data_IF_294778389939
#
_entry.id   IF_294778389939
#
_cell.length_a   1.000
_cell.length_b   1.000
_cell.length_c   1.000
_cell.angle_alpha   90.00
_cell.angle_beta   90.00
_cell.angle_gamma   90.00
#
_symmetry.space_group_name_H-M   'P 1'
#
loop_
_entity.id
_entity.type
_entity.pdbx_description
1 polymer ?
#
# COMPACT_ATOMS: atom_id res chain seq x y z
N UNK A 1 -14.08 3.28 -38.80
CA UNK A 1 -14.30 3.05 -37.54
C UNK A 1 -13.89 4.13 -36.70
N UNK A 2 -12.72 4.37 -36.61
CA UNK A 2 -12.00 5.41 -36.08
C UNK A 2 -12.86 6.82 -35.93
N UNK A 3 -13.16 7.52 -36.88
CA UNK A 3 -14.31 8.56 -37.32
C UNK A 3 -15.73 8.30 -36.46
N UNK A 4 -15.92 6.97 -36.24
CA UNK A 4 -16.99 6.45 -35.73
C UNK A 4 -16.79 6.99 -34.17
N UNK A 5 -15.61 6.10 -33.94
CA UNK A 5 -15.84 6.20 -32.23
C UNK A 5 -15.69 7.98 -31.72
N UNK A 6 -14.83 8.71 -32.74
CA UNK A 6 -14.67 10.11 -32.78
C UNK A 6 -15.90 10.93 -32.10
N UNK A 7 -17.11 10.30 -33.07
CA UNK A 7 -18.24 11.25 -33.10
C UNK A 7 -19.26 10.15 -32.71
N UNK A 8 -18.97 9.49 -31.47
CA UNK A 8 -19.80 8.95 -30.53
C UNK A 8 -19.76 9.56 -29.43
N UNK A 9 -18.91 10.50 -29.02
CA UNK A 9 -18.44 11.41 -27.75
C UNK A 9 -18.98 12.87 -28.57
N UNK A 10 -19.86 13.54 -29.72
CA UNK A 10 -20.12 14.23 -29.92
C UNK A 10 -19.63 15.15 -30.98
N UNK A 11 -19.88 16.48 -30.94
CA UNK A 11 -18.37 17.09 -31.42
C UNK A 11 -17.41 17.43 -30.99
N UNK A 12 -16.92 16.25 -29.76
CA UNK A 12 -15.89 16.01 -29.02
C UNK A 12 -14.41 16.55 -29.58
N UNK A 13 -13.47 16.59 -28.44
CA UNK A 13 -11.95 16.67 -29.41
C UNK A 13 -11.47 15.58 -29.91
N UNK A 14 -10.57 15.50 -30.58
CA UNK A 14 -9.59 14.31 -31.41
C UNK A 14 -9.37 13.39 -30.72
N UNK A 15 -8.89 12.16 -31.74
CA UNK A 15 -9.03 10.98 -31.11
C UNK A 15 -7.52 10.29 -30.75
N UNK A 16 -7.02 10.06 -29.08
CA UNK A 16 -6.16 10.20 -29.02
C UNK A 16 -6.31 8.12 -29.32
N UNK A 17 -5.10 8.02 -30.47
CA UNK A 17 -4.64 6.81 -30.94
C UNK A 17 -3.52 6.49 -29.98
N UNK A 18 -2.95 5.42 -28.54
CA UNK A 18 -2.70 5.49 -28.28
C UNK A 18 -1.77 3.66 -28.89
N UNK A 19 -0.44 3.89 -28.60
CA UNK A 19 0.18 2.72 -29.05
C UNK A 19 1.20 2.57 -27.53
N UNK A 20 0.78 1.06 -27.46
CA UNK A 20 1.75 0.98 -26.09
C UNK A 20 3.06 0.43 -26.44
N UNK A 21 3.65 0.43 -27.27
CA UNK A 21 4.77 -0.01 -28.17
C UNK A 21 5.72 1.16 -27.97
N UNK A 22 7.28 0.84 -27.76
CA UNK A 22 8.07 1.72 -28.24
C UNK A 22 7.98 2.54 -29.49
N UNK A 23 8.41 3.67 -29.75
CA UNK A 23 8.47 3.92 -31.29
C UNK A 23 9.48 3.17 -32.20
N UNK A 24 10.68 2.60 -31.77
CA UNK A 24 11.60 1.82 -32.55
C UNK A 24 10.75 0.21 -32.76
N UNK A 25 10.12 -0.20 -32.14
CA UNK A 25 9.27 -1.56 -32.11
C UNK A 25 8.22 -1.32 -32.99
N UNK A 26 7.68 -0.39 -33.17
CA UNK A 26 6.47 0.07 -34.35
C UNK A 26 7.13 0.40 -35.51
N UNK A 27 7.81 0.88 -35.36
CA UNK A 27 8.62 0.78 -37.14
C UNK A 27 9.06 -0.16 -37.59
N UNK A 28 9.33 -1.17 -36.56
CA UNK A 28 10.43 -2.15 -37.11
C UNK A 28 9.23 -3.22 -37.69
N UNK A 29 7.58 -3.34 -36.47
CA UNK A 29 6.75 -3.96 -37.33
C UNK A 29 6.20 -3.21 -38.87
N UNK A 30 6.02 -1.96 -38.31
CA UNK A 30 6.13 -1.00 -39.89
C UNK A 30 6.64 -1.88 -41.18
N UNK A 31 7.76 -2.11 -40.61
CA UNK A 31 9.10 -2.94 -41.76
C UNK A 31 8.11 -4.43 -41.80
N UNK A 32 7.42 -4.87 -41.22
CA UNK A 32 7.30 -6.17 -41.72
C UNK A 32 5.96 -6.51 -42.01
N UNK A 33 5.39 -5.05 -42.60
CA UNK A 33 3.94 -5.10 -43.21
C UNK A 33 3.10 -5.32 -42.19
N UNK A 34 3.21 -4.80 -40.78
CA UNK A 34 2.34 -4.20 -39.70
C UNK A 34 2.57 -2.81 -39.84
N UNK A 35 1.80 -2.38 -38.76
CA UNK A 35 2.26 -0.53 -38.25
C UNK A 35 1.78 0.03 -37.16
N UNK A 36 1.66 0.94 -37.55
CA UNK A 36 0.60 2.05 -36.81
C UNK A 36 0.01 3.23 -37.47
N UNK A 37 -1.02 3.80 -36.75
CA UNK A 37 -1.75 4.46 -37.57
C UNK A 37 -1.25 6.13 -38.10
N UNK A 38 -1.22 6.31 -39.35
CA UNK A 38 -0.66 7.66 -39.80
C UNK A 38 -1.25 9.07 -39.94
N UNK A 39 -0.99 9.94 -38.84
CA UNK A 39 -1.95 10.78 -38.65
C UNK A 39 -2.29 11.51 -40.51
N UNK A 40 -1.17 11.36 -41.12
CA UNK A 40 -1.29 12.19 -42.69
C UNK A 40 -2.84 11.43 -43.00
N UNK A 41 -2.98 10.46 -43.00
CA UNK A 41 -4.30 9.38 -43.50
C UNK A 41 -5.05 9.03 -42.63
N UNK A 42 -5.15 9.40 -41.05
CA UNK A 42 -6.19 9.19 -40.16
C UNK A 42 -6.14 10.84 -39.64
N UNK A 43 -7.00 11.68 -40.35
CA UNK A 43 -7.31 13.09 -39.67
C UNK A 43 -7.86 13.17 -38.14
N UNK A 44 -7.73 14.05 -37.70
CA UNK A 44 -8.41 14.07 -36.60
C UNK A 44 -8.03 13.15 -35.45
N UNK A 45 -6.91 12.52 -35.28
CA UNK A 45 -6.06 11.61 -34.36
C UNK A 45 -5.04 12.19 -33.77
N UNK A 46 -4.74 12.25 -32.27
CA UNK A 46 -3.40 12.05 -31.65
C UNK A 46 -2.49 11.11 -31.61
N UNK A 47 -1.80 10.93 -32.40
CA UNK A 47 -0.89 9.04 -32.11
C UNK A 47 0.41 9.73 -30.64
N UNK A 48 -0.07 8.36 -30.16
CA UNK A 48 0.97 8.71 -29.04
C UNK A 48 1.47 7.11 -28.54
N UNK A 49 2.89 7.17 -28.29
CA UNK A 49 3.62 6.19 -27.50
C UNK A 49 3.85 5.98 -26.48
N UNK A 50 3.64 4.67 -25.30
CA UNK A 50 3.61 4.41 -24.52
C UNK A 50 5.24 3.61 -23.84
N UNK A 51 5.85 3.50 -24.65
CA UNK A 51 7.31 3.00 -24.46
C UNK A 51 7.04 1.41 -23.58
N UNK A 52 6.18 0.47 -23.43
CA UNK A 52 6.49 -0.53 -22.87
C UNK A 52 7.00 -1.64 -23.31
N UNK A 53 7.94 -1.79 -22.84
CA UNK A 53 8.21 -3.26 -23.33
C UNK A 53 7.23 -4.78 -23.93
N UNK A 54 8.26 -5.27 -24.92
CA UNK A 54 7.33 -6.78 -24.80
C UNK A 54 7.74 -8.13 -24.36
N UNK A 55 7.08 -8.68 -24.16
CA UNK A 55 6.81 -10.32 -23.60
C UNK A 55 8.35 -10.62 -23.21
N UNK A 56 9.05 -10.32 -23.82
CA UNK A 56 10.79 -11.22 -23.88
C UNK A 56 11.63 -9.95 -22.62
N UNK A 57 11.28 -8.91 -23.16
CA UNK A 57 12.05 -7.88 -22.04
C UNK A 57 11.39 -7.98 -20.72
N UNK A 58 9.86 -8.09 -20.79
CA UNK A 58 9.37 -8.69 -19.52
C UNK A 58 9.97 -9.89 -18.55
N UNK A 59 10.02 -11.40 -19.50
CA UNK A 59 10.38 -12.13 -19.04
C UNK A 59 11.89 -11.99 -18.36
N UNK A 60 12.56 -11.42 -19.23
CA UNK A 60 13.97 -11.07 -18.61
C UNK A 60 14.05 -10.34 -17.82
N UNK A 61 13.67 -9.43 -17.38
CA UNK A 61 13.39 -8.69 -16.31
C UNK A 61 13.02 -9.26 -15.23
N UNK A 62 12.03 -9.87 -15.01
CA UNK A 62 11.82 -11.21 -13.72
C UNK A 62 12.93 -11.42 -13.30
N UNK A 63 13.53 -12.83 -14.74
CA UNK A 63 14.34 -13.72 -14.30
C UNK A 63 15.90 -12.74 -13.53
N UNK A 64 16.08 -11.76 -13.70
CA UNK A 64 17.07 -11.01 -13.02
C UNK A 64 16.39 -10.80 -11.81
N UNK A 65 15.69 -9.89 -11.34
CA UNK A 65 14.98 -10.05 -10.22
C UNK A 65 14.89 -11.32 -9.36
N UNK A 66 14.54 -12.44 -9.47
CA UNK A 66 14.23 -13.28 -9.16
C UNK A 66 15.81 -14.19 -8.61
N UNK A 67 16.58 -14.08 -9.56
CA UNK A 67 17.63 -14.78 -9.69
C UNK A 67 18.76 -14.13 -8.48
N UNK A 68 18.88 -12.77 -7.96
CA UNK A 68 19.22 -12.46 -7.04
C UNK A 68 18.59 -12.81 -5.45
N UNK A 69 17.09 -12.70 -5.51
CA UNK A 69 16.84 -13.02 -4.88
C UNK A 69 16.19 -14.78 -3.86
N UNK A 70 17.18 -15.35 -5.10
CA UNK A 70 17.45 -16.80 -4.41
C UNK A 70 18.72 -16.73 -4.13
N UNK A 71 19.40 -16.37 -4.14
CA UNK A 71 20.90 -15.80 -3.37
C UNK A 71 20.88 -15.84 -1.99
N UNK A 72 20.73 -16.96 -1.28
CA UNK A 72 20.79 -16.45 0.30
C UNK A 72 22.18 -15.88 0.84
N UNK A 73 23.37 -15.67 0.08
CA UNK A 73 24.58 -15.06 0.70
C UNK A 73 24.51 -13.44 -0.07
N UNK A 74 23.52 -13.04 -1.07
CA UNK A 74 23.17 -11.69 -1.00
C UNK A 74 23.09 -11.03 0.49
N UNK A 75 23.53 -9.58 0.04
CA UNK A 75 23.50 -9.11 1.11
C UNK A 75 22.08 -7.81 0.77
N UNK A 76 21.43 -7.17 1.89
CA UNK A 76 20.34 -6.34 1.33
C UNK A 76 21.05 -5.12 0.41
N UNK A 77 22.30 -4.39 0.45
CA UNK A 77 22.98 -3.25 -0.38
C UNK A 77 22.44 -3.92 -2.03
N UNK A 78 22.66 -5.57 -2.44
CA UNK A 78 23.07 -6.09 -3.59
C UNK A 78 21.56 -6.51 -4.05
N UNK A 79 20.88 -6.61 -3.31
CA UNK A 79 19.47 -6.71 -3.49
C UNK A 79 18.92 -5.70 -3.96
N UNK A 80 19.21 -4.53 -3.28
CA UNK A 80 18.24 -3.17 -4.02
C UNK A 80 18.98 -2.69 -5.27
N UNK A 81 20.58 -2.85 -5.44
CA UNK A 81 21.00 -3.16 -6.51
C UNK A 81 20.33 -3.33 -7.51
N UNK A 82 20.23 -5.23 -7.42
CA UNK A 82 19.40 -5.64 -8.58
C UNK A 82 18.09 -5.64 -8.61
N UNK A 83 17.20 -4.95 -7.81
CA UNK A 83 15.90 -4.55 -8.44
C UNK A 83 16.04 -3.61 -9.12
N UNK A 84 16.78 -2.43 -8.82
CA UNK A 84 17.36 -1.03 -10.22
C UNK A 84 17.69 -1.85 -11.65
N UNK A 85 18.62 -3.12 -11.26
CA UNK A 85 19.43 -3.36 -12.41
C UNK A 85 18.01 -4.33 -13.47
N UNK A 86 17.08 -5.00 -12.77
CA UNK A 86 15.90 -5.59 -13.17
C UNK A 86 15.84 -4.93 -14.13
N UNK A 87 15.33 -3.65 -14.15
CA UNK A 87 14.37 -2.86 -14.57
C UNK A 87 12.40 -2.84 -14.32
N UNK A 88 12.32 -4.02 -13.00
CA UNK A 88 11.10 -4.42 -13.07
C UNK A 88 10.16 -3.58 -12.53
N UNK A 89 10.68 -2.23 -11.68
CA UNK A 89 10.13 -1.16 -10.77
C UNK A 89 9.71 -0.20 -11.87
N UNK A 90 11.17 0.18 -13.19
CA UNK A 90 10.87 1.33 -14.18
C UNK A 90 9.49 0.55 -15.07
N UNK A 91 9.57 -1.02 -15.30
CA UNK A 91 8.29 -0.85 -16.34
C UNK A 91 6.96 -0.74 -15.83
N UNK A 92 6.65 -1.19 -14.31
CA UNK A 92 5.59 -0.79 -13.44
C UNK A 92 4.78 0.64 -13.54
N UNK A 93 5.74 1.42 -13.79
CA UNK A 93 5.61 2.82 -13.46
C UNK A 93 5.26 3.14 -14.80
N UNK A 94 6.18 3.12 -15.94
CA UNK A 94 5.75 3.23 -17.01
C UNK A 94 3.98 2.54 -17.85
N UNK A 95 3.58 1.18 -17.01
CA UNK A 95 2.19 0.88 -16.80
C UNK A 95 1.36 1.82 -16.10
N UNK A 96 1.77 1.91 -15.29
CA UNK A 96 0.95 2.94 -13.89
C UNK A 96 0.90 4.44 -15.03
N UNK A 97 2.34 4.76 -15.24
CA UNK A 97 1.69 6.24 -15.97
C UNK A 97 1.17 6.51 -17.31
N UNK A 98 0.90 5.41 -18.23
CA UNK A 98 0.11 4.87 -19.08
C UNK A 98 -1.11 5.01 -19.17
N UNK A 99 -1.70 3.99 -18.16
CA UNK A 99 -2.78 4.08 -17.58
C UNK A 99 -3.38 5.37 -17.06
N UNK A 100 -2.77 6.05 -16.49
CA UNK A 100 -3.04 7.45 -15.61
C UNK A 100 -3.02 8.77 -16.52
N UNK A 101 -1.98 8.61 -17.74
CA UNK A 101 -2.15 9.39 -19.38
C UNK A 101 -3.75 9.08 -19.77
N UNK A 102 -4.56 7.91 -19.44
CA UNK A 102 -5.51 7.97 -20.19
C UNK A 102 -6.56 7.90 -18.79
N UNK A 103 -6.61 7.51 -18.39
CA UNK A 103 -7.65 8.23 -16.68
C UNK A 103 -8.29 9.46 -17.34
N UNK A 104 -6.48 10.29 -17.11
CA UNK A 104 -6.59 11.60 -16.47
C UNK A 104 -7.38 12.31 -17.65
N UNK A 105 -7.24 12.51 -19.19
CA UNK A 105 -8.05 12.92 -19.92
C UNK A 105 -9.33 12.43 -20.51
N UNK A 106 -9.83 11.16 -20.19
CA UNK A 106 -11.11 11.06 -20.15
C UNK A 106 -12.32 11.77 -19.18
N UNK A 107 -11.59 12.61 -17.94
CA UNK A 107 -12.19 13.45 -17.53
C UNK A 107 -12.94 14.44 -18.46
N UNK A 108 -14.27 14.62 -17.74
CA UNK A 108 -14.95 15.24 -18.52
C UNK A 108 -14.29 16.92 -18.64
N UNK A 109 -14.24 17.45 -17.48
CA UNK A 109 -12.99 18.48 -17.09
C UNK A 109 -11.70 18.95 -17.67
N UNK A 110 -11.08 18.05 -17.98
CA UNK A 110 -9.86 17.52 -18.66
C UNK A 110 -9.56 17.15 -20.58
N UNK A 111 -11.34 17.37 -20.93
CA UNK A 111 -11.48 17.59 -22.44
C UNK A 111 -12.22 16.33 -22.36
N UNK A 112 -12.51 15.55 -22.03
CA UNK A 112 -13.63 14.62 -22.38
C UNK A 112 -13.00 13.69 -23.71
N UNK A 113 -11.65 13.78 -23.59
CA UNK A 113 -10.93 12.62 -24.76
C UNK A 113 -11.47 11.50 -24.83
N UNK A 114 -11.64 10.75 -26.18
CA UNK A 114 -11.76 9.16 -26.49
C UNK A 114 -10.64 8.87 -27.13
N UNK A 115 -10.40 7.44 -26.58
CA UNK A 115 -9.12 6.27 -26.89
C UNK A 115 -9.50 5.39 -27.70
N UNK A 116 -8.43 4.59 -28.64
CA UNK A 116 -8.39 4.25 -28.86
C UNK A 116 -6.98 3.25 -29.16
N UNK A 117 -6.56 2.51 -27.80
CA UNK A 117 -5.70 1.77 -27.05
C UNK A 117 -5.05 0.43 -28.05
N UNK A 118 -4.03 0.35 -28.70
CA UNK A 118 -3.55 -0.85 -28.87
C UNK A 118 -2.28 -1.58 -28.83
N UNK A 119 -1.46 -2.51 -29.01
CA UNK A 119 -0.27 -2.71 -28.84
C UNK A 119 0.06 -3.77 -30.34
N UNK A 120 1.25 -4.67 -30.55
CA UNK A 120 0.87 -5.58 -31.70
C UNK A 120 0.22 -6.35 -31.94
N UNK A 121 -0.40 -7.07 -30.98
CA UNK A 121 -1.53 -8.26 -31.40
C UNK A 121 -2.93 -8.10 -30.21
N UNK A 122 -2.05 -6.90 -29.37
CA UNK A 122 -3.87 -6.45 -28.40
C UNK A 122 -4.27 -6.88 -27.28
N UNK A 123 -3.47 -8.17 -26.76
CA UNK A 123 -3.48 -8.87 -25.61
C UNK A 123 -3.14 -8.80 -24.56
N UNK A 124 -1.81 -8.11 -24.60
CA UNK A 124 -0.95 -8.06 -23.48
C UNK A 124 -0.99 -6.61 -22.55
N UNK A 125 -0.14 -5.82 -23.55
CA UNK A 125 0.08 -4.32 -22.63
C UNK A 125 -1.33 -3.66 -22.85
N UNK A 126 -2.19 -3.84 -23.78
CA UNK A 126 -3.20 -3.46 -23.91
C UNK A 126 -4.23 -3.41 -22.70
N UNK A 127 -4.18 -4.85 -22.70
CA UNK A 127 -4.91 -5.53 -21.36
C UNK A 127 -4.34 -4.48 -20.03
N UNK A 128 -3.24 -4.59 -19.52
CA UNK A 128 -2.74 -3.97 -18.47
C UNK A 128 -2.94 -2.59 -18.55
N UNK A 129 -3.06 -1.60 -19.65
CA UNK A 129 -3.05 -0.34 -19.47
C UNK A 129 -4.70 0.15 -19.48
N UNK A 130 -5.30 -0.56 -20.24
CA UNK A 130 -6.41 -1.04 -20.32
C UNK A 130 -7.57 -0.81 -19.09
N UNK A 131 -7.21 -2.01 -18.41
CA UNK A 131 -7.96 -2.30 -17.31
C UNK A 131 -7.10 -1.72 -15.67
N UNK A 132 -5.97 -1.33 -15.57
CA UNK A 132 -5.19 0.11 -14.92
C UNK A 132 -5.97 1.11 -15.33
N UNK A 133 -6.57 1.66 -16.36
CA UNK A 133 -7.09 3.32 -16.91
C UNK A 133 -8.39 2.58 -15.89
N UNK A 134 -9.20 1.62 -16.22
CA UNK A 134 -10.67 1.62 -15.94
C UNK A 134 -10.35 1.68 -13.94
N UNK A 135 -9.70 0.91 -13.39
CA UNK A 135 -9.67 1.29 -11.94
C UNK A 135 -9.09 2.34 -11.38
N UNK A 136 -8.68 3.17 -12.05
CA UNK A 136 -8.14 4.12 -12.17
C UNK A 136 -9.40 5.13 -11.88
N UNK A 137 -10.14 5.38 -12.92
CA UNK A 137 -11.45 6.03 -12.62
C UNK A 137 -12.65 5.88 -12.38
N UNK A 138 -13.23 4.76 -12.35
CA UNK A 138 -14.40 4.04 -11.89
C UNK A 138 -14.47 3.04 -10.88
N UNK A 139 -14.70 3.87 -9.87
CA UNK A 139 -14.83 3.45 -8.40
C UNK A 139 -15.29 1.94 -8.46
N UNK A 140 -16.37 1.30 -9.31
CA UNK A 140 -17.17 0.16 -9.10
C UNK A 140 -15.60 -1.07 -9.80
N UNK A 141 -14.95 -1.23 -10.68
CA UNK A 141 -14.02 -1.64 -10.50
C UNK A 141 -12.61 -2.14 -9.29
N UNK A 142 -13.14 -1.30 -8.35
CA UNK A 142 -12.08 -1.00 -7.10
C UNK A 142 -13.04 -2.10 -6.03
N UNK A 143 -14.19 -2.27 -6.30
CA UNK A 143 -14.73 -3.48 -5.46
C UNK A 143 -14.61 -4.90 -5.91
N UNK A 144 -14.83 -5.18 -4.78
CA UNK A 144 -14.52 -7.19 -4.98
C UNK A 144 -14.87 -7.73 -6.21
N UNK A 145 -15.81 -7.47 -6.35
CA UNK A 145 -17.36 -8.22 -7.87
C UNK A 145 -16.99 -7.26 -9.05
N UNK A 146 -16.79 -5.78 -9.29
CA UNK A 146 -15.98 -5.17 -10.17
C UNK A 146 -14.65 -5.59 -10.22
N UNK A 147 -13.63 -5.72 -9.37
CA UNK A 147 -12.52 -6.15 -9.64
C UNK A 147 -12.29 -7.60 -10.58
N UNK A 148 -13.22 -8.49 -10.11
CA UNK A 148 -13.77 -9.90 -10.80
C UNK A 148 -14.20 -9.39 -12.23
N UNK A 149 -15.05 -8.79 -12.25
CA UNK A 149 -15.37 -8.55 -13.87
C UNK A 149 -14.69 -7.66 -14.47
N UNK A 150 -13.98 -6.75 -13.87
CA UNK A 150 -12.68 -6.68 -14.85
C UNK A 150 -11.74 -7.69 -15.50
N UNK A 151 -11.25 -8.40 -14.47
CA UNK A 151 -10.23 -9.54 -14.81
C UNK A 151 -11.09 -10.44 -16.25
N UNK A 152 -12.83 -10.74 -15.83
CA UNK A 152 -12.99 -11.60 -16.72
C UNK A 152 -13.41 -11.18 -18.22
N UNK A 153 -13.67 -9.65 -18.13
CA UNK A 153 -13.92 -8.93 -18.97
C UNK A 153 -12.93 -8.73 -19.97
N UNK A 154 -11.55 -7.54 -19.48
CA UNK A 154 -10.16 -6.99 -20.16
C UNK A 154 -9.36 -8.24 -20.55
N UNK A 155 -9.25 -9.83 -19.45
CA UNK A 155 -8.24 -10.45 -19.69
C UNK A 155 -8.65 -11.81 -19.91
N UNK A 156 -9.76 -12.37 -19.37
CA UNK A 156 -10.74 -13.68 -20.10
C UNK A 156 -10.97 -13.52 -21.12
N UNK A 157 -12.11 -12.70 -21.44
CA UNK A 157 -12.92 -12.38 -22.91
C UNK A 157 -12.27 -12.10 -24.01
N UNK A 158 -11.20 -10.93 -23.29
CA UNK A 158 -10.38 -10.25 -24.61
C UNK A 158 -9.30 -10.97 -24.98
N UNK A 159 -9.02 -12.14 -24.25
CA UNK A 159 -8.23 -13.66 -25.09
C UNK A 159 -6.81 -13.42 -24.60
N UNK A 160 -6.61 -13.01 -23.31
CA UNK A 160 -5.10 -12.72 -22.98
C UNK A 160 -4.46 -14.09 -22.79
N UNK A 161 -3.72 -14.58 -23.44
CA UNK A 161 -3.16 -16.29 -23.59
C UNK A 161 -2.88 -16.74 -22.35
N UNK A 162 -3.80 -16.49 -20.93
CA UNK A 162 -2.72 -17.10 -19.63
C UNK A 162 -2.22 -18.85 -20.09
N UNK A 163 -3.09 -19.52 -20.91
CA UNK A 163 -1.71 -21.14 -20.94
C UNK A 163 -0.15 -21.21 -21.44
N UNK A 164 -0.47 -19.91 -22.54
CA UNK A 164 1.05 -19.65 -23.23
C UNK A 164 2.10 -18.74 -22.00
N UNK A 165 1.42 -17.40 -21.76
CA UNK A 165 2.08 -16.60 -20.75
C UNK A 165 2.20 -17.20 -19.16
N UNK A 166 1.68 -18.33 -18.60
CA UNK A 166 1.69 -18.67 -17.42
C UNK A 166 2.85 -20.16 -17.72
N UNK A 167 2.70 -20.60 -19.02
CA UNK A 167 3.32 -22.02 -19.23
C UNK A 167 2.61 -22.74 -18.63
N UNK A 168 1.18 -23.11 -18.91
CA UNK A 168 0.63 -24.21 -17.98
C UNK A 168 0.97 -25.99 -18.69
N UNK A 169 0.91 -25.56 -19.42
CA UNK A 169 1.10 -26.82 -20.01
C UNK A 169 3.43 -27.15 -20.83
N UNK A 170 3.63 -28.24 -21.13
CA UNK A 170 4.95 -28.84 -21.89
C UNK A 170 4.70 -28.36 -22.72
N UNK A 171 3.76 -28.07 -23.99
CA UNK A 171 3.72 -27.96 -25.01
C UNK A 171 4.11 -26.19 -25.56
N UNK A 172 3.79 -25.74 -24.89
CA UNK A 172 4.02 -24.19 -24.77
C UNK A 172 5.46 -23.76 -25.00
N UNK A 173 5.47 -22.88 -26.21
CA UNK A 173 6.97 -22.55 -26.21
C UNK A 173 7.54 -21.49 -25.03
N UNK A 174 8.61 -21.58 -24.79
CA UNK A 174 9.08 -21.25 -23.07
C UNK A 174 9.59 -19.63 -23.89
N UNK A 175 9.44 -19.36 -24.93
CA UNK A 175 9.73 -17.73 -25.25
C UNK A 175 8.28 -17.04 -25.15
N UNK A 176 7.40 -17.89 -25.11
CA UNK A 176 6.09 -16.99 -24.91
C UNK A 176 5.61 -17.22 -23.71
N UNK A 177 6.22 -17.78 -22.40
CA UNK A 177 5.83 -17.23 -21.30
C UNK A 177 6.49 -16.04 -20.72
N UNK A 178 5.49 -15.21 -19.91
CA UNK A 178 6.20 -13.89 -19.46
C UNK A 178 5.44 -13.34 -18.72
N UNK A 179 5.85 -12.87 -17.84
CA UNK A 179 4.74 -12.23 -16.30
C UNK A 179 3.91 -11.37 -16.24
N UNK A 180 3.31 -10.98 -17.45
CA UNK A 180 2.28 -10.25 -18.03
C UNK A 180 1.14 -9.64 -16.96
N UNK A 181 0.37 -11.02 -16.67
CA UNK A 181 -0.91 -10.53 -15.79
C UNK A 181 -0.13 -10.44 -14.14
N UNK A 182 1.24 -10.45 -14.35
CA UNK A 182 2.18 -10.58 -12.49
C UNK A 182 2.10 -9.14 -12.64
N UNK A 183 2.46 -8.66 -13.70
CA UNK A 183 3.00 -6.80 -13.56
C UNK A 183 1.05 -6.12 -13.23
N UNK A 184 0.52 -6.77 -13.94
CA UNK A 184 -0.97 -5.74 -13.62
C UNK A 184 -1.30 -5.84 -12.19
N UNK A 185 -1.34 -7.44 -11.46
CA UNK A 185 -1.52 -7.61 -10.00
C UNK A 185 -0.46 -6.82 -9.50
N UNK A 186 0.82 -6.69 -9.76
CA UNK A 186 1.31 -5.63 -9.26
C UNK A 186 1.47 -3.98 -9.04
N UNK A 187 1.04 -3.72 -10.27
CA UNK A 187 0.46 -2.21 -10.48
C UNK A 187 -0.72 -2.35 -9.50
N UNK A 188 -1.50 -2.78 -9.25
CA UNK A 188 -2.66 -3.12 -8.46
C UNK A 188 -2.66 -3.18 -6.95
N UNK A 189 -1.40 -3.77 -6.72
CA UNK A 189 -0.70 -3.69 -5.21
C UNK A 189 -0.14 -2.52 -4.95
N UNK A 190 0.39 -1.88 -6.05
CA UNK A 190 1.13 -0.58 -5.72
C UNK A 190 0.15 0.35 -5.60
N UNK A 191 -1.21 0.30 -6.11
CA UNK A 191 -2.45 1.23 -6.17
C UNK A 191 -2.64 1.17 -4.50
N UNK A 192 -3.09 -0.28 -4.34
CA UNK A 192 -3.30 -0.66 -2.88
C UNK A 192 -2.40 0.14 -1.56
N UNK A 193 -1.60 -0.11 -1.56
CA UNK A 193 -0.22 0.46 -0.68
C UNK A 193 -0.66 1.84 -0.41
N UNK A 194 -0.46 2.61 -1.91
CA UNK A 194 -0.60 4.32 -1.86
C UNK A 194 -2.31 4.66 -0.79
N UNK A 195 -2.89 4.12 -1.49
CA UNK A 195 -4.63 4.06 -1.79
C UNK A 195 -5.36 3.35 -0.61
N UNK A 196 -5.08 3.24 0.81
CA UNK A 196 -5.43 2.02 1.56
C UNK A 196 -6.83 2.14 1.95
N UNK A 197 -7.38 3.05 1.61
CA UNK A 197 -9.30 3.42 1.40
C UNK A 197 -9.91 3.00 0.54
N UNK A 198 -8.74 3.11 -1.06
CA UNK A 198 -9.45 3.27 -2.08
C UNK A 198 -10.35 1.64 -3.12
N UNK A 199 -9.93 0.80 -2.18
CA UNK A 199 -10.27 -0.71 -2.66
C UNK A 199 -11.23 -1.21 -1.68
N UNK A 200 -12.01 -2.12 -2.37
CA UNK A 200 -13.25 -3.00 -1.38
C UNK A 200 -12.28 -4.50 -0.98
N UNK A 201 -11.23 -4.63 -1.65
CA UNK A 201 -10.31 -5.99 -1.81
C UNK A 201 -8.50 -6.00 -0.83
N UNK A 202 -8.30 -6.74 -0.49
CA UNK A 202 -6.78 -6.19 0.05
C UNK A 202 -5.90 -6.91 -0.65
N UNK A 203 -4.15 -6.96 -0.19
CA UNK A 203 -3.25 -7.47 -0.75
C UNK A 203 -3.05 -8.80 -0.89
N UNK A 204 -4.19 -9.62 -0.13
CA UNK A 204 -4.15 -11.39 -0.41
C UNK A 204 -4.61 -11.86 -1.56
N UNK A 205 -5.66 -11.05 -1.48
CA UNK A 205 -6.90 -11.35 -3.16
C UNK A 205 -6.02 -11.32 -4.52
N UNK A 206 -4.91 -10.30 -4.32
CA UNK A 206 -3.87 -10.23 -5.52
C UNK A 206 -3.19 -11.17 -5.26
N UNK A 207 -2.28 -11.84 -4.28
CA UNK A 207 -1.94 -13.12 -4.07
C UNK A 207 -2.46 -14.15 -4.33
N UNK A 208 -3.51 -14.57 -4.04
CA UNK A 208 -4.26 -15.88 -4.51
C UNK A 208 -4.46 -16.05 -5.87
N UNK A 209 -4.82 -14.60 -6.37
CA UNK A 209 -5.28 -14.49 -7.85
C UNK A 209 -3.81 -14.93 -8.62
N UNK A 210 -2.52 -14.35 -8.42
CA UNK A 210 -1.51 -14.88 -8.45
C UNK A 210 -1.31 -16.54 -8.88
N UNK A 211 -1.40 -16.69 -7.48
CA UNK A 211 -1.47 -18.57 -7.39
C UNK A 211 -2.41 -19.35 -8.50
N UNK A 212 -4.06 -18.84 -8.21
CA UNK A 212 -4.44 -19.42 -9.18
C UNK A 212 -4.82 -19.43 -10.54
N UNK A 213 -3.67 -18.46 -11.04
CA UNK A 213 -3.39 -18.11 -12.51
C UNK A 213 -2.60 -19.36 -12.43
N UNK A 214 -1.37 -19.74 -11.89
CA UNK A 214 -0.07 -20.80 -12.31
C UNK A 214 -0.20 -22.11 -12.05
N UNK A 215 -1.16 -22.39 -10.85
CA UNK A 215 -2.18 -23.91 -10.08
C UNK A 215 -2.59 -24.89 -11.21
N UNK A 216 -3.04 -24.29 -11.98
CA UNK A 216 -4.08 -25.31 -12.56
C UNK A 216 -5.24 -25.97 -12.02
N UNK A 217 -5.57 -25.16 -10.28
CA UNK A 217 -6.37 -25.66 -9.55
C UNK A 217 -8.01 -25.59 -10.49
N UNK A 218 -7.95 -24.43 -10.67
CA UNK A 218 -9.29 -23.74 -11.36
C UNK A 218 -9.14 -23.69 -13.09
N UNK A 219 -10.00 -23.75 -13.88
CA UNK A 219 -10.14 -23.37 -14.74
C UNK A 219 -10.57 -22.24 -15.22
N UNK A 220 -10.25 -21.03 -14.06
CA UNK A 220 -10.66 -19.57 -14.63
C UNK A 220 -9.77 -19.00 -15.49
N UNK A 221 -8.64 -19.43 -15.15
CA UNK A 221 -7.38 -19.16 -15.74
C UNK A 221 -7.12 -19.96 -17.04
N UNK A 222 -7.32 -21.00 -17.50
CA UNK A 222 -7.00 -21.78 -18.18
C UNK A 222 -7.32 -21.80 -20.08
N UNK A 223 -6.83 -22.13 -20.49
CA UNK A 223 -7.03 -21.52 -22.14
C UNK A 223 -6.82 -20.01 -22.45
N UNK A 224 -6.46 -20.07 -23.96
CA UNK A 224 -5.68 -18.32 -24.42
C UNK A 224 -7.39 -17.63 -24.91
N UNK A 225 -8.10 -18.24 -25.23
CA UNK A 225 -8.96 -17.03 -25.76
C UNK A 225 -10.63 -17.74 -24.98
N UNK A 226 -11.70 -17.13 -25.16
CA UNK A 226 -13.07 -17.09 -24.92
C UNK A 226 -13.36 -18.61 -25.76
N UNK A 227 -12.91 -18.49 -27.04
CA UNK A 227 -13.49 -20.04 -28.02
C UNK A 227 -12.42 -20.95 -27.85
N UNK A 228 -11.45 -20.96 -27.30
CA UNK A 228 -10.77 -22.33 -26.60
C UNK A 228 -11.45 -22.71 -25.29
N UNK A 229 -11.98 -21.69 -24.42
CA UNK A 229 -11.96 -22.12 -23.42
C UNK A 229 -13.79 -23.14 -23.48
N UNK A 230 -14.54 -22.15 -24.60
CA UNK A 230 -15.76 -22.91 -25.27
C UNK A 230 -15.64 -24.31 -25.46
N UNK A 231 -14.65 -24.40 -26.33
CA UNK A 231 -14.00 -25.84 -26.80
C UNK A 231 -13.64 -26.84 -26.01
N UNK A 232 -12.80 -26.29 -24.57
CA UNK A 232 -12.40 -27.15 -23.62
C UNK A 232 -13.86 -27.66 -22.95
N UNK A 233 -14.86 -26.83 -23.02
CA UNK A 233 -15.98 -27.04 -21.73
C UNK A 233 -15.52 -26.86 -20.31
N UNK A 234 -14.53 -25.66 -20.10
CA UNK A 234 -14.19 -25.61 -18.95
C UNK A 234 -15.06 -25.31 -17.96
N UNK A 235 -16.10 -24.62 -18.42
CA UNK A 235 -17.75 -24.12 -17.32
C UNK A 235 -17.99 -25.48 -16.95
N UNK A 236 -18.28 -26.49 -17.26
CA UNK A 236 -18.68 -27.68 -17.09
C UNK A 236 -18.04 -28.75 -16.36
N UNK A 237 -16.60 -28.48 -16.60
CA UNK A 237 -15.74 -29.41 -16.44
C UNK A 237 -14.65 -29.26 -15.03
N UNK A 238 -14.82 -27.62 -14.78
CA UNK A 238 -13.84 -27.26 -13.88
C UNK A 238 -14.76 -26.30 -12.62
N UNK A 239 -14.41 -26.36 -11.28
CA UNK A 239 -14.57 -25.70 -10.19
C UNK A 239 -14.00 -23.63 -11.38
N UNK A 240 -14.64 -22.80 -11.06
CA UNK A 240 -14.20 -21.40 -10.84
C UNK A 240 -13.26 -20.68 -9.74
N UNK A 241 -12.35 -20.41 -9.96
CA UNK A 241 -11.81 -19.74 -8.61
C UNK A 241 -12.84 -18.54 -8.46
N UNK A 242 -13.62 -17.81 -8.72
CA UNK A 242 -14.46 -17.14 -8.26
C UNK A 242 -15.22 -17.69 -7.46
N UNK A 243 -15.81 -18.70 -7.09
CA UNK A 243 -16.56 -19.55 -6.35
C UNK A 243 -15.51 -19.47 -4.94
N UNK A 244 -14.23 -20.16 -4.73
CA UNK A 244 -13.17 -19.87 -3.96
C UNK A 244 -13.21 -18.73 -3.00
N UNK A 245 -13.26 -17.31 -4.16
CA UNK A 245 -12.96 -15.93 -3.69
C UNK A 245 -14.33 -15.50 -3.06
N UNK A 246 -15.28 -16.12 -3.59
CA UNK A 246 -16.98 -15.52 -2.98
C UNK A 246 -16.86 -16.62 -1.65
N UNK A 247 -16.76 -18.06 -1.37
CA UNK A 247 -16.92 -18.62 -0.42
C UNK A 247 -15.77 -17.67 0.87
N UNK A 248 -15.07 -17.50 0.56
CA UNK A 248 -13.65 -17.19 1.28
C UNK A 248 -13.75 -15.62 1.54
N UNK A 249 -14.77 -14.64 0.73
CA UNK A 249 -14.84 -13.41 1.07
C UNK A 249 -14.15 -12.61 2.02
N UNK A 250 -14.30 -12.93 3.29
CA UNK A 250 -13.91 -12.47 4.79
C UNK A 250 -12.62 -12.09 4.29
N UNK A 251 -11.73 -13.16 3.80
CA UNK A 251 -10.26 -13.27 3.98
C UNK A 251 -9.94 -11.98 2.75
N UNK A 252 -10.66 -11.59 2.16
CA UNK A 252 -10.01 -10.55 0.93
C UNK A 252 -10.87 -9.44 1.22
N UNK A 253 -11.24 -9.01 1.76
CA UNK A 253 -11.95 -7.41 2.24
C UNK A 253 -11.01 -6.82 2.96
N UNK A 254 -11.09 -5.19 2.32
CA UNK A 254 -10.26 -4.65 3.05
C UNK A 254 -10.97 -3.78 4.33
N UNK A 255 -10.99 -3.83 5.57
CA UNK A 255 -11.74 -3.08 6.53
C UNK A 255 -11.84 -1.61 6.43
N UNK A 256 -10.48 -0.86 5.85
CA UNK A 256 -10.86 0.43 5.47
C UNK A 256 -10.89 1.26 4.50
N UNK A 257 -11.61 -0.38 3.73
CA UNK A 257 -12.29 0.50 2.05
C UNK A 257 -13.61 1.97 3.05
N UNK A 258 -13.06 2.90 2.13
CA UNK A 258 -13.88 3.58 2.34
C UNK A 258 -14.57 4.24 0.32
N UNK A 259 -15.98 3.82 0.13
CA UNK A 259 -16.35 4.39 -1.39
C UNK A 259 -16.61 5.77 -1.23
N UNK A 260 -16.25 6.47 -2.48
CA UNK A 260 -16.49 7.79 -2.62
C UNK A 260 -18.09 7.96 -2.67
N UNK A 261 -18.36 8.63 -2.16
CA UNK A 261 -19.40 9.31 -1.83
C UNK A 261 -20.89 8.96 -2.61
N UNK A 262 -20.56 9.97 -3.92
CA UNK A 262 -21.32 9.63 -5.17
C UNK A 262 -21.52 8.11 -5.58
N UNK A 263 -20.82 7.62 -5.27
CA UNK A 263 -20.83 5.87 -5.73
C UNK A 263 -21.39 5.34 -4.83
N UNK A 264 -21.18 5.44 -3.57
CA UNK A 264 -21.68 4.78 -2.47
C UNK A 264 -23.95 5.40 -2.46
N UNK A 265 -23.70 6.68 -2.87
CA UNK A 265 -25.10 7.28 -2.92
C UNK A 265 -25.74 6.38 -4.59
N UNK A 266 -25.14 6.39 -5.37
CA UNK A 266 -25.34 5.68 -6.82
C UNK A 266 -25.79 4.65 -6.48
N UNK A 267 -24.86 3.63 -6.20
CA UNK A 267 -25.11 2.17 -5.60
C UNK A 267 -26.42 2.34 -4.67
N UNK A 268 -26.59 2.73 -4.60
CA UNK A 268 -28.16 2.75 -3.47
C UNK A 268 -29.54 2.78 -3.90
N UNK A 269 -29.44 3.61 -5.45
CA UNK A 269 -30.11 3.74 -6.41
C UNK A 269 -30.42 2.91 -7.22
N UNK A 270 -29.07 2.31 -8.05
CA UNK A 270 -28.97 1.74 -9.48
C UNK A 270 -28.05 0.50 -9.05
N UNK A 271 -28.14 -0.78 -9.87
CA UNK A 271 -27.48 -1.83 -9.23
C UNK A 271 -25.62 -1.41 -10.11
N UNK A 272 -25.86 -0.60 -10.73
CA UNK A 272 -24.38 -0.13 -11.61
C UNK A 272 -24.44 1.20 -11.67
N UNK A 273 -23.76 1.78 -10.99
CA UNK A 273 -23.98 3.79 -11.18
C UNK A 273 -22.71 3.59 -11.50
N UNK A 274 -22.73 4.64 -12.80
CA UNK A 274 -21.73 5.27 -13.43
C UNK A 274 -21.01 6.74 -12.85
N UNK A 275 -20.53 6.79 -12.29
CA UNK A 275 -19.50 7.29 -11.38
C UNK A 275 -18.09 7.77 -11.76
N UNK A 276 -17.26 8.79 -11.96
CA UNK A 276 -16.04 8.53 -12.15
C UNK A 276 -14.98 9.25 -10.36
N UNK A 277 -14.23 8.59 -10.36
CA UNK A 277 -13.57 9.27 -9.06
C UNK A 277 -12.17 8.86 -9.44
N UNK A 278 -11.54 10.01 -10.26
CA UNK A 278 -9.83 9.44 -10.87
C UNK A 278 -9.00 9.73 -9.47
N UNK A 279 -7.93 8.25 -9.35
CA UNK A 279 -7.22 8.88 -8.38
C UNK A 279 -6.02 9.56 -8.79
N UNK A 280 -5.08 10.17 -7.41
CA UNK A 280 -4.42 11.53 -7.37
C UNK A 280 -3.65 11.01 -8.29
N UNK A 281 -2.67 12.16 -8.35
CA UNK A 281 -1.38 11.76 -9.39
C UNK A 281 -0.30 11.27 -8.91
N UNK A 282 -0.14 11.88 -7.92
CA UNK A 282 1.06 11.25 -7.11
C UNK A 282 1.23 9.92 -7.07
N UNK A 283 0.35 8.87 -7.42
CA UNK A 283 0.58 7.23 -7.75
C UNK A 283 1.46 7.07 -8.76
N UNK A 284 1.59 7.76 -9.65
CA UNK A 284 3.30 7.71 -10.53
C UNK A 284 4.07 7.88 -10.29
N UNK A 285 4.52 8.84 -9.18
CA UNK A 285 5.73 9.29 -8.52
C UNK A 285 6.65 7.87 -8.17
N UNK A 286 7.60 8.20 -8.94
CA UNK A 286 8.84 7.29 -9.08
C UNK A 286 9.37 6.54 -8.04
N UNK A 287 9.42 7.75 -6.76
CA UNK A 287 9.87 7.35 -5.43
C UNK A 287 9.12 6.73 -4.87
N UNK A 288 7.62 6.28 -4.85
CA UNK A 288 6.90 5.95 -4.16
C UNK A 288 6.86 4.16 -4.88
N UNK A 289 7.51 3.74 -5.92
CA UNK A 289 7.52 2.59 -6.11
C UNK A 289 8.25 1.31 -5.58
N UNK A 290 7.79 0.68 -4.67
CA UNK A 290 8.67 -0.53 -4.10
C UNK A 290 8.84 -1.72 -4.73
N UNK A 291 9.59 -2.95 -4.44
CA UNK A 291 8.84 -4.02 -4.39
C UNK A 291 7.80 -4.73 -3.72
N UNK A 292 6.95 -5.72 -4.29
CA UNK A 292 6.11 -6.31 -3.60
C UNK A 292 6.91 -7.57 -3.29
N UNK A 293 6.80 -7.46 -1.69
CA UNK A 293 7.90 -8.18 -1.08
C UNK A 293 6.70 -9.57 -0.51
N UNK A 294 5.85 -9.34 -0.69
CA UNK A 294 4.69 -10.30 -0.11
C UNK A 294 4.56 -11.78 -1.06
N UNK A 295 4.91 -11.09 -2.57
CA UNK A 295 4.83 -11.97 -3.87
C UNK A 295 6.41 -12.67 -3.53
N UNK A 296 7.76 -11.45 -3.91
CA UNK A 296 8.36 -12.35 -4.65
C UNK A 296 9.58 -12.70 -2.97
N UNK A 297 9.25 -12.32 -1.96
CA UNK A 297 10.03 -12.61 -0.91
C UNK A 297 9.23 -13.83 -0.13
N UNK A 298 8.12 -14.22 -0.48
CA UNK A 298 7.13 -14.94 0.34
C UNK A 298 7.81 -15.87 0.93
N UNK A 299 9.09 -16.64 0.01
CA UNK A 299 9.84 -17.70 0.57
C UNK A 299 11.51 -17.97 1.19
N UNK A 300 11.39 -16.87 1.30
CA UNK A 300 12.62 -15.69 1.72
C UNK A 300 12.85 -15.94 3.43
N UNK A 301 13.10 -17.09 3.95
CA UNK A 301 13.54 -17.48 5.50
C UNK A 301 14.13 -16.64 6.16
N UNK A 302 14.96 -15.59 5.55
CA UNK A 302 15.40 -14.27 5.93
C UNK A 302 14.41 -13.24 6.72
N UNK A 303 13.38 -13.12 5.80
CA UNK A 303 12.91 -11.86 5.85
C UNK A 303 11.32 -12.93 6.68
N UNK A 304 10.84 -12.26 8.16
CA UNK A 304 9.50 -12.97 9.40
C UNK A 304 8.42 -12.92 8.01
N UNK A 305 7.41 -13.76 8.29
CA UNK A 305 6.40 -14.24 7.66
C UNK A 305 5.56 -13.03 7.87
N UNK A 306 4.74 -12.69 6.87
CA UNK A 306 3.33 -11.73 7.09
C UNK A 306 2.82 -11.95 8.39
N UNK A 307 2.21 -12.95 8.96
CA UNK A 307 2.02 -12.73 10.32
C UNK A 307 2.46 -12.63 11.15
N UNK A 308 3.93 -13.24 11.32
CA UNK A 308 4.88 -12.63 12.29
C UNK A 308 4.89 -11.22 12.61
N UNK A 309 5.35 -10.02 11.21
CA UNK A 309 5.18 -9.07 11.11
C UNK A 309 4.14 -7.87 11.15
N UNK A 310 3.12 -8.74 10.85
CA UNK A 310 1.66 -7.86 11.42
C UNK A 310 1.58 -8.31 13.05
N UNK A 311 2.22 -9.09 13.40
CA UNK A 311 1.85 -9.38 15.34
C UNK A 311 3.03 -8.57 15.69
N UNK A 312 4.15 -8.38 15.25
CA UNK A 312 5.50 -7.59 15.67
C UNK A 312 4.99 -6.18 15.77
N UNK A 313 4.16 -5.61 14.03
CA UNK A 313 3.70 -4.04 14.40
C UNK A 313 2.32 -3.94 15.41
N UNK A 314 1.64 -4.97 15.28
CA UNK A 314 0.61 -4.76 16.53
C UNK A 314 0.78 -4.60 17.83
N UNK A 315 1.93 -5.39 17.91
CA UNK A 315 2.83 -5.46 19.36
C UNK A 315 3.36 -4.29 19.56
N UNK A 316 4.63 -3.19 18.15
CA UNK A 316 4.47 -2.44 18.19
C UNK A 316 3.66 -0.84 18.82
N UNK A 317 2.72 -1.06 18.08
CA UNK A 317 1.88 -0.05 17.94
C UNK A 317 1.23 -0.24 20.17
N UNK A 318 1.29 -1.71 20.22
CA UNK A 318 0.45 -1.52 21.50
C UNK A 318 1.31 -0.97 22.64
N UNK A 319 2.72 -1.27 22.52
CA UNK A 319 4.02 -0.92 23.50
C UNK A 319 3.93 0.53 23.59
N UNK A 320 3.62 1.40 22.14
CA UNK A 320 3.52 2.82 21.80
C UNK A 320 2.68 3.46 22.59
N UNK A 321 1.28 2.73 22.35
CA UNK A 321 0.21 3.23 23.18
C UNK A 321 0.40 3.35 24.36
N UNK A 322 0.93 2.22 25.17
CA UNK A 322 1.34 1.97 26.08
C UNK A 322 1.98 3.36 26.85
N UNK A 323 3.66 3.34 26.27
CA UNK A 323 4.09 4.39 26.31
C UNK A 323 4.27 6.18 26.06
N UNK A 324 2.94 6.70 25.36
CA UNK A 324 2.73 7.25 24.94
C UNK A 324 1.08 7.38 26.39
N UNK A 325 0.58 6.46 26.51
CA UNK A 325 -0.73 6.85 27.56
C UNK A 325 0.28 6.71 29.01
N UNK A 326 1.38 6.19 29.53
CA UNK A 326 2.25 6.53 30.50
C UNK A 326 2.52 8.08 30.76
N UNK A 327 3.28 8.74 29.21
CA UNK A 327 3.22 10.03 29.27
C UNK A 327 2.50 11.02 29.50
N UNK A 328 1.66 10.20 28.82
CA UNK A 328 0.29 11.64 29.64
C UNK A 328 -0.53 11.43 30.26
N UNK A 329 0.05 11.11 31.23
CA UNK A 329 -0.17 10.73 33.04
C UNK A 329 0.85 11.65 33.70
N UNK A 330 2.07 11.00 33.13
CA UNK A 330 3.10 12.04 33.69
C UNK A 330 2.89 13.34 33.48
N UNK A 331 2.88 14.08 32.56
CA UNK A 331 2.52 15.40 31.76
C UNK A 331 1.06 15.73 32.66
N UNK A 332 0.03 15.21 32.85
CA UNK A 332 -1.16 15.55 33.57
C UNK A 332 -0.96 15.78 35.07
N UNK A 333 0.00 14.73 35.64
CA UNK A 333 0.44 14.98 36.81
C UNK A 333 1.19 16.35 36.88
N UNK A 334 2.38 16.65 36.11
CA UNK A 334 2.98 18.08 36.21
C UNK A 334 2.32 19.34 35.85
N UNK A 335 0.80 19.48 34.76
CA UNK A 335 0.33 20.46 34.90
C UNK A 335 -0.83 20.56 36.45
N UNK A 336 -0.76 20.14 37.11
CA UNK A 336 -1.49 19.73 38.36
C UNK A 336 -0.41 20.36 39.53
N UNK A 337 1.08 20.15 39.32
CA UNK A 337 2.06 20.14 40.33
C UNK A 337 1.78 21.67 40.05
N UNK A 338 2.28 22.00 38.92
CA UNK A 338 2.38 23.54 38.49
C UNK A 338 1.45 24.49 38.72
N UNK A 339 -0.30 24.25 38.37
CA UNK A 339 -1.57 24.71 38.75
C UNK A 339 -1.06 24.55 40.44
N UNK A 340 -1.05 24.18 40.98
CA UNK A 340 -0.80 24.35 42.44
C UNK A 340 0.27 25.04 42.59
N UNK A 341 1.46 25.55 42.79
CA UNK A 341 2.78 26.25 42.74
C UNK A 341 1.95 27.75 42.04
N UNK A 342 1.32 27.42 41.53
CA UNK A 342 0.35 28.91 40.95
C UNK A 342 -0.64 29.39 41.06
N UNK A 343 -1.14 28.44 42.18
CA UNK A 343 -2.09 28.96 42.96
C UNK A 343 -3.89 28.88 42.23
N UNK A 344 -3.56 28.38 41.49
CA UNK A 344 -4.81 27.90 40.37
C UNK A 344 -5.93 27.12 41.37
N UNK A 345 -7.50 27.63 40.74
CA UNK A 345 -8.36 26.88 41.15
C UNK A 345 -8.61 25.81 40.96
N UNK A 346 -9.11 24.59 41.99
CA UNK A 346 -9.32 23.54 40.97
C UNK A 346 -10.44 23.22 39.73
N UNK A 347 -11.38 24.35 39.91
CA UNK A 347 -12.25 24.33 38.47
C UNK A 347 -11.14 24.75 37.06
N UNK A 348 -10.32 25.79 37.15
CA UNK A 348 -9.23 25.95 36.25
C UNK A 348 -8.81 24.78 35.83
N UNK A 349 -8.32 23.60 37.07
CA UNK A 349 -6.88 22.96 36.64
C UNK A 349 -8.55 21.82 35.78
N UNK A 350 -9.09 21.73 36.23
CA UNK A 350 -10.10 20.63 35.86
C UNK A 350 -10.32 20.81 33.71
N UNK A 351 -10.66 22.27 33.78
CA UNK A 351 -10.61 23.19 32.00
C UNK A 351 -9.50 22.70 31.78
N UNK A 352 -8.27 22.92 32.26
CA UNK A 352 -7.16 22.75 31.44
C UNK A 352 -6.50 21.21 31.29
N UNK A 353 -7.24 20.29 32.00
CA UNK A 353 -7.39 19.05 31.80
C UNK A 353 -8.69 18.22 30.98
N UNK A 354 -9.21 18.98 30.89
CA UNK A 354 -10.54 18.91 30.02
C UNK A 354 -10.62 18.77 28.33
N UNK A 355 -9.03 19.73 28.01
CA UNK A 355 -9.07 20.17 26.29
C UNK A 355 -8.67 19.15 25.84
N UNK A 356 -8.54 18.17 26.22
CA UNK A 356 -8.23 16.72 25.12
C UNK A 356 -9.46 16.35 24.84
N UNK A 357 -10.77 16.39 25.55
CA UNK A 357 -12.20 15.81 24.73
C UNK A 357 -13.03 16.29 23.23
N UNK A 358 -12.25 17.13 22.59
CA UNK A 358 -13.07 17.54 21.39
C UNK A 358 -12.10 16.84 20.51
N UNK A 359 -12.54 15.89 19.82
CA UNK A 359 -12.63 15.07 18.48
C UNK A 359 -13.93 13.88 18.11
N UNK A 360 -14.11 14.23 17.36
CA UNK A 360 -15.07 13.75 16.58
C UNK A 360 -14.86 11.73 16.39
N UNK A 361 -15.53 11.28 16.92
CA UNK A 361 -15.81 9.79 16.50
C UNK A 361 -14.54 8.96 16.58
N UNK A 362 -14.02 8.55 17.42
CA UNK A 362 -14.05 6.87 17.25
C UNK A 362 -14.44 5.86 17.26
N UNK A 363 -14.69 4.98 16.22
CA UNK A 363 -15.51 3.95 15.44
C UNK A 363 -14.92 2.56 16.45
N UNK A 364 -15.37 1.77 17.29
CA UNK A 364 -15.69 0.47 17.48
C UNK A 364 -14.62 0.07 18.33
N UNK A 365 -14.77 0.18 19.39
CA UNK A 365 -13.95 -0.82 20.28
C UNK A 365 -14.75 -1.93 21.08
N UNK A 366 -14.73 -2.98 20.69
CA UNK A 366 -15.68 -4.01 21.59
C UNK A 366 -15.31 -3.74 23.21
N UNK A 367 -16.85 -3.83 23.82
CA UNK A 367 -16.95 -4.08 25.21
C UNK A 367 -16.67 -4.93 25.88
N UNK A 368 -15.52 -5.63 25.72
CA UNK A 368 -15.53 -6.55 26.49
C UNK A 368 -13.64 -6.72 27.46
N UNK A 369 -13.02 -5.35 27.21
CA UNK A 369 -11.73 -5.82 28.20
C UNK A 369 -11.96 -4.39 29.13
N UNK A 370 -11.84 -5.04 30.28
CA UNK A 370 -12.02 -4.47 31.73
C UNK A 370 -10.87 -3.24 31.83
N UNK A 371 -11.43 -1.64 31.13
CA UNK A 371 -10.83 -0.49 31.55
C UNK A 371 -11.73 0.41 32.66
N UNK A 372 -12.04 -0.58 33.87
CA UNK A 372 -12.22 0.62 35.12
C UNK A 372 -11.74 2.43 34.25
N UNK A 373 -13.03 2.99 34.52
CA UNK A 373 -12.96 4.38 34.70
C UNK A 373 -12.86 4.40 36.54
N UNK A 374 -11.32 5.08 36.57
CA UNK A 374 -10.82 5.52 37.60
C UNK A 374 -12.46 6.59 38.21
N UNK A 375 -13.12 6.22 38.54
CA UNK A 375 -13.88 6.92 39.51
C UNK A 375 -13.21 7.04 41.13
N UNK A 376 -12.81 8.07 41.54
CA UNK A 376 -11.86 8.91 42.74
C UNK A 376 -12.69 8.16 44.05
N UNK A 377 -13.21 6.99 44.23
CA UNK A 377 -14.23 6.73 44.92
C UNK A 377 -13.99 5.12 45.26
N UNK A 378 -12.36 4.20 45.27
CA UNK A 378 -12.55 3.15 45.85
C UNK A 378 -11.16 2.91 46.25
N UNK A 379 -10.75 2.79 47.53
CA UNK A 379 -9.51 2.31 48.53
C UNK A 379 -9.27 0.53 47.72
N UNK A 380 -8.29 0.76 46.86
CA UNK A 380 -7.34 -0.66 46.74
C UNK A 380 -6.10 -0.39 46.27
N UNK A 381 -5.14 -1.04 47.13
CA UNK A 381 -4.18 -0.59 46.82
C UNK A 381 -3.07 -0.97 45.72
N UNK A 382 -2.99 -0.16 44.61
CA UNK A 382 -1.79 -0.29 43.77
C UNK A 382 -0.79 0.41 44.18
N UNK A 383 0.00 -0.49 45.01
CA UNK A 383 1.45 -0.33 45.78
C UNK A 383 2.60 0.83 44.94
N UNK A 384 1.92 1.71 44.44
CA UNK A 384 3.19 3.39 43.76
C UNK A 384 3.70 3.41 45.21
N UNK A 385 4.81 3.08 45.23
CA UNK A 385 5.45 3.85 46.29
C UNK A 385 5.78 5.42 45.38
N UNK A 386 5.12 6.22 46.36
CA UNK A 386 5.06 7.31 46.58
C UNK A 386 6.91 7.83 46.75
N UNK A 387 7.36 8.42 45.85
CA UNK A 387 8.76 8.98 46.47
C UNK A 387 8.24 9.69 47.41
N UNK A 388 9.46 9.38 48.32
CA UNK A 388 9.09 10.39 49.68
C UNK A 388 9.17 11.77 49.18
N UNK A 389 8.30 12.76 49.97
CA UNK A 389 8.04 13.95 49.76
C UNK A 389 9.79 14.97 50.19
N UNK A 390 10.07 15.33 48.49
CA UNK A 390 11.27 16.09 48.46
C UNK A 390 11.18 17.13 47.12
N UNK A 391 11.05 18.26 47.17
CA UNK A 391 10.59 19.66 46.19
C UNK A 391 9.88 19.84 45.54
N UNK A 392 8.75 20.41 45.80
CA UNK A 392 8.15 20.62 44.85
C UNK A 392 8.68 22.03 44.07
N UNK A 393 9.58 21.96 43.63
CA UNK A 393 11.06 23.03 43.16
C UNK A 393 10.79 23.06 41.72
N UNK A 394 10.42 24.55 41.42
CA UNK A 394 10.23 24.81 39.69
C UNK A 394 11.86 24.25 38.99
N UNK A 395 12.99 23.96 39.81
CA UNK A 395 14.10 23.14 39.42
C UNK A 395 14.00 21.71 39.23
N UNK A 396 13.39 21.39 40.17
CA UNK A 396 12.55 20.03 40.02
C UNK A 396 11.87 19.74 38.83
N UNK A 397 10.92 20.10 38.72
CA UNK A 397 10.11 20.21 37.74
C UNK A 397 10.77 20.53 36.22
N UNK A 398 10.94 21.44 35.99
CA UNK A 398 12.43 21.77 34.78
C UNK A 398 13.14 20.75 34.63
N UNK A 399 13.76 19.76 35.81
CA UNK A 399 14.73 19.00 35.44
C UNK A 399 13.92 17.87 34.73
N UNK A 400 12.99 17.33 35.69
CA UNK A 400 12.05 16.11 34.90
C UNK A 400 11.68 16.48 34.03
N UNK A 401 11.20 17.57 33.42
CA UNK A 401 10.74 17.73 32.05
C UNK A 401 11.59 17.57 30.66
N UNK A 402 13.17 18.15 31.24
CA UNK A 402 14.00 18.05 29.78
C UNK A 402 14.50 16.28 29.99
N UNK A 403 13.28 15.58 31.00
CA UNK A 403 13.64 13.73 30.42
C UNK A 403 12.89 13.40 29.38
N UNK A 404 11.83 14.43 29.43
CA UNK A 404 10.95 13.80 28.41
C UNK A 404 10.28 14.65 27.29
N UNK A 405 9.73 14.38 25.93
CA UNK A 405 9.12 14.86 24.52
C UNK A 405 7.77 15.59 24.83
N UNK A 406 7.70 17.00 24.92
CA UNK A 406 6.62 17.40 25.25
C UNK A 406 6.14 17.69 23.82
N UNK A 407 6.79 17.50 22.31
CA UNK A 407 5.81 17.74 20.98
C UNK A 407 5.71 16.90 20.71
N UNK A 408 4.47 16.85 19.29
CA UNK A 408 3.66 15.80 18.57
C UNK A 408 4.79 14.68 18.02
N UNK A 409 4.12 13.73 18.08
CA UNK A 409 4.73 12.16 17.54
C UNK A 409 4.00 11.49 16.52
N UNK A 410 4.92 11.12 15.03
CA UNK A 410 4.16 10.79 14.28
C UNK A 410 4.46 8.92 14.90
N UNK A 411 3.23 7.98 15.07
CA UNK A 411 3.45 6.43 15.25
C UNK A 411 3.59 5.88 14.42
N UNK A 412 3.88 6.50 13.54
CA UNK A 412 3.62 5.44 12.04
C UNK A 412 5.05 5.80 11.61
N UNK A 413 5.77 5.38 11.20
CA UNK A 413 7.48 5.11 10.00
C UNK A 413 6.46 5.64 9.04
N UNK A 414 6.92 6.86 8.17
CA UNK A 414 7.24 6.94 6.66
C UNK A 414 7.78 6.28 5.81
N UNK A 415 7.23 5.93 4.67
CA UNK A 415 7.86 4.70 3.79
C UNK A 415 9.68 5.19 3.65
N UNK A 416 10.32 6.47 3.62
CA UNK A 416 11.52 6.90 3.97
C UNK A 416 12.37 7.12 5.53
N UNK A 417 11.26 6.94 6.66
CA UNK A 417 12.34 7.28 7.78
C UNK A 417 12.92 6.19 7.96
N UNK A 418 14.31 7.09 8.06
CA UNK A 418 15.38 6.05 8.90
C UNK A 418 15.78 6.04 10.22
N UNK A 419 16.35 5.22 10.92
CA UNK A 419 16.48 5.26 12.32
C UNK A 419 18.07 6.00 12.63
N UNK A 420 17.37 7.14 13.56
CA UNK A 420 18.79 8.34 13.39
C UNK A 420 20.08 7.66 14.36
N UNK A 421 19.88 6.08 15.37
CA UNK A 421 20.99 5.37 15.62
C UNK A 421 21.85 4.68 14.44
N UNK A 422 21.45 4.21 13.20
CA UNK A 422 22.23 3.20 12.89
C UNK A 422 21.77 3.82 11.14
N UNK A 423 20.87 4.46 11.23
CA UNK A 423 20.52 4.86 9.26
C UNK A 423 19.62 3.82 8.49
N UNK A 424 19.22 2.71 9.67
CA UNK A 424 18.49 1.73 8.50
C UNK A 424 17.01 2.52 8.45
N UNK A 425 16.23 2.01 7.25
CA UNK A 425 15.09 2.04 7.37
C UNK A 425 14.24 1.26 7.80
N UNK A 426 13.23 2.63 8.68
CA UNK A 426 12.51 1.82 9.46
C UNK A 426 11.51 1.00 9.03
N UNK A 427 11.27 1.35 7.64
CA UNK A 427 9.75 0.45 6.84
C UNK A 427 10.29 -1.37 6.65
N UNK A 428 11.83 -1.03 6.93
CA UNK A 428 12.39 -2.65 6.73
C UNK A 428 12.99 -3.36 7.67
N UNK A 429 12.18 -2.75 9.33
CA UNK A 429 13.09 -3.18 10.49
C UNK A 429 11.79 -3.43 11.34
N UNK A 430 11.35 -4.29 11.75
CA UNK A 430 10.90 -4.28 12.67
C UNK A 430 11.11 -5.01 13.55
N UNK A 431 11.02 -4.91 15.14
CA UNK A 431 10.49 -4.14 15.94
C UNK A 431 11.11 -2.73 15.84
N UNK A 432 9.51 -1.42 16.05
CA UNK A 432 10.41 -0.01 16.49
C UNK A 432 10.00 0.71 17.73
N UNK A 433 9.90 1.21 18.04
CA UNK A 433 9.37 2.14 19.19
C UNK A 433 10.36 3.88 19.19
N UNK A 434 8.96 4.76 19.53
CA UNK A 434 10.13 6.04 20.10
C UNK A 434 10.38 5.74 21.17
N UNK A 435 11.31 7.32 21.20
CA UNK A 435 11.95 7.64 22.11
C UNK A 435 11.58 8.34 22.94
N UNK A 436 11.32 8.17 24.14
CA UNK A 436 10.32 9.18 25.28
C UNK A 436 11.18 10.62 25.60
N UNK A 437 12.16 10.48 25.53
CA UNK A 437 13.50 11.75 25.52
C UNK A 437 13.30 12.66 24.40
N UNK A 438 13.10 12.19 22.98
CA UNK A 438 13.42 12.88 21.72
C UNK A 438 12.50 12.68 20.99
N UNK A 439 11.32 11.86 20.99
CA UNK A 439 10.28 11.76 20.27
C UNK A 439 10.00 10.76 18.73
N UNK A 440 11.60 10.21 18.75
CA UNK A 440 12.34 10.38 17.25
C UNK A 440 11.61 8.63 17.24
N UNK A 441 11.49 8.07 16.11
CA UNK A 441 11.08 6.37 16.02
C UNK A 441 12.84 5.62 16.03
N UNK A 442 12.84 4.71 16.66
CA UNK A 442 14.24 4.19 16.27
C UNK A 442 14.10 2.17 16.42
N UNK A 443 14.88 2.04 15.75
CA UNK A 443 14.64 0.44 16.12
C UNK A 443 15.32 -0.30 17.03
N UNK A 444 14.62 -1.50 17.13
CA UNK A 444 14.79 -2.04 17.93
C UNK A 444 16.61 -2.28 18.79
N UNK A 445 17.56 -2.28 17.80
CA UNK A 445 18.78 -2.63 17.86
C UNK A 445 19.71 -1.49 18.65
N UNK A 446 18.69 -0.19 18.40
CA UNK A 446 18.79 1.16 18.61
C UNK A 446 18.33 1.42 20.05
N UNK A 447 17.26 0.81 20.25
CA UNK A 447 16.46 1.34 21.87
C UNK A 447 17.36 0.11 23.04
N UNK A 448 17.05 1.09 24.02
CA UNK A 448 17.78 0.03 25.24
C UNK A 448 16.81 -0.39 26.12
N UNK A 449 17.01 -1.04 26.52
CA UNK A 449 15.68 -1.66 28.01
C UNK A 449 16.49 -0.57 29.09
N UNK A 450 15.90 0.24 29.42
CA UNK A 450 16.19 0.95 30.79
C UNK A 450 15.36 0.78 31.61
N UNK A 451 15.75 0.57 33.06
CA UNK A 451 15.25 0.37 34.29
C UNK A 451 14.49 1.76 34.71
N UNK A 452 13.03 1.05 35.31
CA UNK A 452 11.98 1.75 35.70
C UNK A 452 12.66 3.62 35.53
N UNK A 453 10.89 4.22 34.95
CA UNK A 453 11.01 5.50 35.79
C UNK A 453 10.59 5.47 37.11
N UNK A 454 10.90 6.81 37.68
CA UNK A 454 9.97 6.73 38.57
C UNK A 454 9.04 6.16 39.12
N UNK A 455 8.18 6.20 37.92
CA UNK A 455 6.89 6.11 37.56
C UNK A 455 6.38 4.27 37.41
N UNK A 456 7.29 3.38 37.66
CA UNK A 456 7.61 2.22 37.64
C UNK A 456 7.24 1.58 36.46
N UNK A 457 7.29 2.49 35.39
CA UNK A 457 6.87 1.75 33.72
C UNK A 457 8.01 1.66 33.17
N UNK A 458 8.21 0.87 32.23
CA UNK A 458 10.04 0.52 31.52
C UNK A 458 9.24 1.22 30.46
N UNK A 459 10.48 2.35 30.12
CA UNK A 459 10.05 3.61 29.24
C UNK A 459 10.70 3.67 27.94
N UNK A 460 10.78 3.03 26.57
CA UNK A 460 12.03 3.04 25.33
C UNK A 460 12.66 4.38 25.42
N UNK A 461 13.94 4.01 25.55
CA UNK A 461 14.93 5.13 25.81
C UNK A 461 15.88 4.59 24.03
N UNK A 462 16.53 5.54 22.91
CA UNK A 462 16.95 5.22 22.50
C UNK A 462 18.48 5.47 23.07
N UNK A 463 19.60 4.68 22.75
CA UNK A 463 20.83 4.80 22.78
C UNK A 463 21.78 6.09 23.39
N UNK A 464 21.23 7.09 22.21
CA UNK A 464 22.25 7.94 22.60
C UNK A 464 21.42 9.08 23.91
N UNK A 465 19.65 9.10 23.90
CA UNK A 465 19.32 9.72 25.01
C UNK A 465 19.96 8.94 26.48
N UNK A 466 19.81 7.77 26.29
CA UNK A 466 20.17 7.24 27.48
C UNK A 466 21.90 7.38 27.78
N UNK A 467 22.49 7.46 27.06
CA UNK A 467 24.00 8.11 27.09
C UNK A 467 24.17 9.35 28.00
N UNK A 468 23.50 10.23 27.54
CA UNK A 468 23.81 11.37 28.12
C UNK A 468 22.90 11.45 29.35
N UNK A 469 21.83 10.45 29.85
CA UNK A 469 21.00 10.19 31.19
C UNK A 469 22.42 10.00 31.75
N UNK A 470 22.84 9.01 31.62
CA UNK A 470 24.15 8.60 32.93
C UNK A 470 25.46 9.18 32.75
N UNK A 471 25.46 10.28 31.84
CA UNK A 471 26.19 11.24 32.28
C UNK A 471 26.00 12.53 33.13
N UNK A 472 24.95 12.48 33.07
CA UNK A 472 24.25 13.62 34.08
C UNK A 472 24.23 12.60 35.88
N UNK A 473 24.07 11.47 35.85
CA UNK A 473 24.30 10.97 37.17
C UNK A 473 25.41 11.05 37.30
N UNK A 474 26.18 10.56 36.77
CA UNK A 474 28.42 10.87 37.03
C UNK A 474 28.81 12.28 37.33
N UNK A 475 28.09 12.83 37.32
CA UNK A 475 28.53 14.58 37.97
C UNK A 475 27.88 15.26 39.15
N UNK A 476 27.22 14.45 39.67
CA UNK A 476 26.21 14.45 40.49
C UNK A 476 26.66 13.49 41.85
N UNK A 477 27.85 12.98 41.41
CA UNK A 477 28.64 12.01 42.75
C UNK A 477 29.81 12.38 43.28
#
# INVERSE_FOLDING_TARGET
MLRCIRCASGDGPLLYVVDTRPPLNALTNRAQGKGYEDVNVYKDIILRFLQIPNIHAVRGSLEKLLKVYQDPKVSLKDLNSAVDKSSWLRYLRLIVEAAYFIASRMEPEAGGYSFLVHCSDGWDRTAQVCSLAQLMIDPYYRTFNGFQALIEKDWLYFGHKFTDRCGLVDSVDPREVSPIFVQFLDCTHHLLELLPEAFEFNSRMLLELHDHSRSGLYGTFIGCSERERMQLGLSQKTYSSWAYFAENRHLFINPLYKPPVAFAQARKTTNRPHVTALLPAFVTSPHLFGPWADLFLRREWRIPSVSQRTVEVVDDLKTQTKALSAYSCLLRKRVLELSKLLGKSQAEIRDLLSLNGNREEAPYMDDDDDYAVVNDSDSSQSTFKTPVSDSLTMEGISKDLSVVNTRDVNLVAGAMSTCPGCSVLLASQTPYAHCVRCGQLVCSSCLSPTDANPTGVMLPFCKTCQRQTTAVKQNNL
#
